data_IF_529517265954
#
_entry.id   IF_529517265954
#
_cell.length_a   1.000
_cell.length_b   1.000
_cell.length_c   1.000
_cell.angle_alpha   90.00
_cell.angle_beta   90.00
_cell.angle_gamma   90.00
#
_symmetry.space_group_name_H-M   'P 1'
#
loop_
_entity.id
_entity.type
_entity.pdbx_description
1 polymer ?
#
# COMPACT_ATOMS: atom_id res chain seq x y z
N UNK A 1 22.93 -21.28 14.52
CA UNK A 1 21.53 -21.96 15.13
C UNK A 1 20.60 -20.41 14.56
N UNK A 2 19.36 -20.42 13.93
CA UNK A 2 18.80 -18.94 13.77
C UNK A 2 18.25 -18.64 15.30
N UNK A 3 18.20 -17.45 16.00
CA UNK A 3 17.41 -17.35 16.97
C UNK A 3 15.34 -16.63 16.31
N UNK A 4 14.73 -17.47 16.91
CA UNK A 4 13.47 -17.56 16.57
C UNK A 4 12.27 -17.53 17.29
N UNK A 5 12.20 -15.79 17.37
CA UNK A 5 11.26 -15.22 18.88
C UNK A 5 9.83 -14.76 18.23
N UNK A 6 8.68 -14.85 18.80
CA UNK A 6 7.63 -14.32 18.56
C UNK A 6 7.28 -13.19 18.59
N UNK A 7 6.11 -12.47 17.53
CA UNK A 7 6.26 -11.23 17.50
C UNK A 7 4.55 -10.92 18.25
N UNK A 8 4.01 -9.77 17.86
CA UNK A 8 2.31 -9.51 17.88
C UNK A 8 2.42 -9.41 16.50
N UNK A 9 1.47 -9.69 15.80
CA UNK A 9 1.51 -9.18 14.40
C UNK A 9 0.18 -8.20 14.41
N UNK A 10 0.09 -7.21 13.63
CA UNK A 10 -0.91 -6.27 12.87
C UNK A 10 -1.78 -6.89 12.22
N UNK A 11 -3.14 -6.80 12.40
CA UNK A 11 -4.43 -7.48 11.56
C UNK A 11 -5.22 -5.92 11.56
N UNK A 12 -6.02 -5.57 10.48
CA UNK A 12 -6.82 -4.79 10.34
C UNK A 12 -8.33 -4.96 11.45
N UNK A 13 -9.04 -4.26 12.03
CA UNK A 13 -10.24 -4.66 12.28
C UNK A 13 -11.43 -5.19 11.76
N UNK A 14 -11.82 -5.92 11.60
CA UNK A 14 -13.02 -6.88 11.08
C UNK A 14 -13.64 -6.35 10.34
N UNK A 15 -14.25 -5.02 10.20
CA UNK A 15 -14.97 -4.53 9.19
C UNK A 15 -14.50 -3.51 8.32
N UNK A 16 -12.91 -3.33 8.78
CA UNK A 16 -11.98 -2.69 7.18
C UNK A 16 -11.26 -4.01 7.14
N UNK A 17 -11.18 -4.91 7.08
CA UNK A 17 -10.42 -6.06 6.62
C UNK A 17 -10.85 -6.13 4.76
N UNK A 18 -11.61 -6.45 4.37
CA UNK A 18 -12.11 -6.38 3.10
C UNK A 18 -11.34 -5.23 2.55
N UNK A 19 -11.55 -4.06 3.07
CA UNK A 19 -11.27 -2.81 2.31
C UNK A 19 -9.60 -2.45 2.30
N UNK A 20 -8.95 -3.12 3.88
CA UNK A 20 -7.46 -3.63 4.11
C UNK A 20 -7.16 -3.73 2.60
N UNK A 21 -7.25 -4.99 2.44
CA UNK A 21 -7.07 -6.33 1.53
C UNK A 21 -6.37 -6.02 0.20
N UNK A 22 -5.68 -5.99 -0.54
CA UNK A 22 -5.06 -5.40 -1.55
C UNK A 22 -4.13 -6.83 -2.32
N UNK A 23 -4.39 -6.53 -3.46
CA UNK A 23 -3.57 -7.64 -4.63
C UNK A 23 -1.89 -7.31 -4.21
N UNK A 24 -1.39 -8.33 -4.53
CA UNK A 24 0.35 -8.46 -4.40
C UNK A 24 0.70 -6.69 -5.25
N UNK A 25 1.29 -6.21 -5.32
CA UNK A 25 2.08 -5.23 -5.75
C UNK A 25 2.48 -5.26 -7.38
N UNK A 26 3.06 -6.80 -7.05
CA UNK A 26 4.08 -7.26 -8.40
C UNK A 26 2.82 -7.50 -9.67
N UNK A 27 1.44 -7.89 -9.05
CA UNK A 27 0.49 -8.38 -10.35
C UNK A 27 -0.09 -7.13 -10.31
N UNK A 28 0.11 -5.79 -10.15
CA UNK A 28 -0.73 -4.42 -10.52
C UNK A 28 0.43 -3.24 -10.88
N UNK A 29 -0.10 -2.67 -12.20
CA UNK A 29 0.57 -1.85 -12.27
C UNK A 29 0.10 -0.33 -11.62
N UNK A 30 0.40 0.77 -12.22
CA UNK A 30 0.37 1.86 -11.04
C UNK A 30 -1.36 2.57 -11.72
N UNK A 31 -1.60 2.33 -12.80
CA UNK A 31 -3.04 2.86 -13.23
C UNK A 31 -4.27 1.97 -12.71
N UNK A 32 -3.78 0.26 -12.49
CA UNK A 32 -4.63 -0.46 -12.26
C UNK A 32 -4.78 -0.27 -10.19
N UNK A 33 -4.01 0.17 -10.13
CA UNK A 33 -3.84 0.38 -8.80
C UNK A 33 -4.43 1.81 -8.29
N UNK A 34 -4.50 2.68 -9.08
CA UNK A 34 -5.09 3.80 -8.60
C UNK A 34 -6.86 3.66 -9.06
N UNK A 35 -6.73 3.00 -10.02
CA UNK A 35 -8.31 1.97 -10.36
C UNK A 35 -8.59 1.74 -9.08
N UNK A 36 -8.40 0.52 -8.55
CA UNK A 36 -8.53 -0.01 -7.37
C UNK A 36 -8.52 0.75 -6.10
N UNK A 37 -7.92 1.49 -5.76
CA UNK A 37 -7.56 2.55 -4.91
C UNK A 37 -9.10 3.40 -5.06
N UNK A 38 -9.47 3.95 -5.94
CA UNK A 38 -10.36 5.03 -6.34
C UNK A 38 -11.64 4.44 -5.15
N UNK A 39 -12.12 5.50 -4.83
CA UNK A 39 -13.36 5.17 -3.51
C UNK A 39 -12.72 4.39 -1.95
N UNK A 40 -11.71 3.70 -2.03
CA UNK A 40 -10.99 2.84 -0.95
C UNK A 40 -9.98 3.66 0.33
N UNK A 41 -10.24 4.70 0.74
CA UNK A 41 -9.33 4.74 1.38
C UNK A 41 -8.40 4.28 2.53
N UNK A 42 -8.79 2.88 2.72
CA UNK A 42 -8.31 2.04 3.48
C UNK A 42 -7.31 1.15 2.59
N UNK A 43 -7.26 1.12 1.34
CA UNK A 43 -6.31 0.11 1.02
C UNK A 43 -4.95 -0.13 1.51
N UNK A 44 -4.52 -1.23 1.31
CA UNK A 44 -2.72 -1.14 1.16
C UNK A 44 -2.12 -0.62 0.32
N UNK A 45 -2.95 -0.39 -0.84
CA UNK A 45 -2.12 -0.09 -2.02
C UNK A 45 -1.85 1.00 -1.58
N UNK A 46 -2.45 2.02 -1.00
CA UNK A 46 -1.91 3.63 -0.17
C UNK A 46 0.27 3.40 0.36
N UNK A 47 0.02 2.42 0.87
CA UNK A 47 1.18 2.19 1.16
C UNK A 47 2.26 1.18 0.54
N UNK A 48 1.77 0.23 -0.15
CA UNK A 48 2.68 -0.63 -1.00
C UNK A 48 3.00 -0.01 -2.38
N UNK A 49 2.26 0.93 -3.31
CA UNK A 49 1.85 1.81 -4.29
C UNK A 49 1.89 2.92 -4.04
N UNK A 50 2.70 3.73 -2.91
CA UNK A 50 2.31 5.07 -3.26
C UNK A 50 2.00 6.36 -4.15
N UNK A 51 2.88 6.11 -5.19
CA UNK A 51 2.71 6.70 -6.28
C UNK A 51 1.34 7.05 -7.44
N UNK A 52 0.46 5.93 -6.55
CA UNK A 52 -1.02 6.22 -6.69
C UNK A 52 -1.79 7.43 -5.86
N UNK A 53 -1.10 8.16 -4.94
CA UNK A 53 -1.56 8.90 -4.62
C UNK A 53 -0.68 10.94 -5.17
N UNK A 54 -0.06 10.11 -6.15
CA UNK A 54 1.14 11.21 -6.55
C UNK A 54 0.47 11.62 -7.93
N UNK A 55 0.42 12.81 -8.72
CA UNK A 55 0.38 13.21 -10.06
C UNK A 55 0.65 11.97 -10.71
N UNK A 56 0.43 11.65 -11.69
CA UNK A 56 0.90 10.40 -12.75
C UNK A 56 2.28 10.37 -13.64
N UNK A 57 2.40 12.11 -13.23
CA UNK A 57 3.93 12.10 -14.49
C UNK A 57 5.16 12.31 -13.48
N UNK A 58 5.05 11.89 -11.95
CA UNK A 58 5.94 11.70 -10.66
C UNK A 58 6.52 9.96 -11.00
N UNK A 59 7.80 10.21 -11.26
CA UNK A 59 8.63 8.82 -11.35
C UNK A 59 8.71 8.34 -10.21
N UNK A 60 8.41 6.80 -10.38
CA UNK A 60 7.98 5.87 -8.94
C UNK A 60 8.59 5.78 -7.90
N UNK A 61 10.19 5.68 -8.52
CA UNK A 61 11.49 6.09 -7.92
C UNK A 61 11.45 7.47 -6.96
N UNK A 62 10.78 8.86 -7.22
CA UNK A 62 11.31 9.68 -6.55
C UNK A 62 10.97 9.75 -5.43
N UNK A 63 11.75 10.59 -4.63
CA UNK A 63 11.47 10.32 -3.17
C UNK A 63 10.20 10.96 -2.79
N UNK A 64 9.47 11.64 -3.07
CA UNK A 64 8.14 12.00 -2.80
C UNK A 64 7.49 10.94 -2.70
N UNK A 65 7.49 9.60 -3.35
CA UNK A 65 6.68 8.24 -3.13
C UNK A 65 7.01 8.18 -1.70
N UNK A 66 8.53 7.62 -1.57
CA UNK A 66 8.70 7.35 -0.16
C UNK A 66 8.11 8.31 0.82
N UNK A 67 8.46 9.77 0.51
CA UNK A 67 7.94 10.17 1.57
C UNK A 67 6.22 9.99 1.70
N UNK A 68 5.78 10.19 0.86
CA UNK A 68 3.67 9.70 0.89
C UNK A 68 3.86 8.30 1.23
N UNK A 69 4.29 7.24 1.16
CA UNK A 69 4.31 5.78 1.90
C UNK A 69 4.24 5.79 3.29
N UNK A 70 5.38 6.86 3.72
CA UNK A 70 5.47 7.06 5.31
C UNK A 70 4.71 7.81 5.73
N UNK A 71 3.43 8.94 5.04
CA UNK A 71 3.14 9.38 5.80
C UNK A 71 1.35 9.33 5.76
N UNK A 72 1.10 8.24 4.93
CA UNK A 72 -0.21 7.20 4.77
C UNK A 72 -0.35 6.26 6.35
#
# INVERSE_FOLDING_TARGET
MADVRPFRGVRPVPELAEKVAAPPYDVLDSEEARALAENNPYTFLHINKPEIDLPENVDIYDDRVYQKGAEN
#
